data_IF_809343285485
#
_entry.id   IF_809343285485
#
_cell.length_a   1.000
_cell.length_b   1.000
_cell.length_c   1.000
_cell.angle_alpha   90.00
_cell.angle_beta   90.00
_cell.angle_gamma   90.00
#
_symmetry.space_group_name_H-M   'P 1'
#
loop_
_entity.id
_entity.type
_entity.pdbx_description
1 polymer ?
#
# COMPACT_ATOMS: atom_id res chain seq x y z
N UNK A 1 -2.34 -9.35 9.90
CA UNK A 1 -2.68 -8.40 8.82
C UNK A 1 -2.12 -9.28 7.60
N UNK A 2 -3.30 -10.26 7.12
CA UNK A 2 -3.10 -10.52 5.59
C UNK A 2 -3.68 -9.82 4.41
N UNK A 3 -2.16 -9.69 3.49
CA UNK A 3 -2.73 -8.57 2.30
C UNK A 3 -3.41 -9.05 1.52
N UNK A 4 -4.74 -8.66 0.94
CA UNK A 4 -5.60 -9.20 0.01
C UNK A 4 -5.70 -8.36 -1.10
N UNK A 5 -4.43 -9.08 -1.81
CA UNK A 5 -4.53 -9.35 -3.89
C UNK A 5 -5.49 -8.64 -4.48
N UNK A 6 -5.57 -7.86 -5.55
CA UNK A 6 -6.63 -7.55 -6.47
C UNK A 6 -6.02 -6.89 -7.46
N UNK A 7 -6.59 -7.19 -8.30
CA UNK A 7 -6.78 -6.19 -9.65
C UNK A 7 -7.57 -5.10 -9.78
N UNK A 8 -8.75 -5.15 -9.13
CA UNK A 8 -9.79 -3.95 -9.40
C UNK A 8 -10.08 -3.29 -7.89
N UNK A 9 -10.89 -2.95 -7.53
CA UNK A 9 -11.67 -2.40 -6.34
C UNK A 9 -12.43 -3.27 -6.13
N UNK A 10 -13.24 -4.23 -6.52
CA UNK A 10 -14.21 -5.08 -6.52
C UNK A 10 -13.74 -6.70 -5.68
N UNK A 11 -12.39 -6.36 -5.77
CA UNK A 11 -11.81 -7.55 -5.14
C UNK A 11 -11.55 -7.52 -3.96
N UNK A 12 -12.02 -6.09 -3.12
CA UNK A 12 -11.37 -5.90 -2.29
C UNK A 12 -12.72 -5.47 -1.14
N UNK A 13 -12.50 -5.69 -0.08
CA UNK A 13 -13.84 -5.63 0.88
C UNK A 13 -13.79 -4.20 2.25
N UNK A 14 -14.36 -4.15 3.00
CA UNK A 14 -14.57 -2.74 3.69
C UNK A 14 -14.73 -1.29 3.08
N UNK A 15 -14.68 -1.24 2.06
CA UNK A 15 -14.86 0.06 1.16
C UNK A 15 -13.38 0.02 1.33
N UNK A 16 -12.43 -0.63 0.96
CA UNK A 16 -10.96 -0.43 0.48
C UNK A 16 -10.83 -0.28 -1.23
N UNK A 17 -9.92 0.29 -1.69
CA UNK A 17 -9.41 0.54 -3.12
C UNK A 17 -8.01 -0.37 -3.70
N UNK A 18 -7.75 -0.83 -4.78
CA UNK A 18 -7.02 -1.58 -5.33
C UNK A 18 -6.30 -0.76 -5.38
N UNK A 19 -4.67 -0.77 -5.23
CA UNK A 19 -3.53 0.07 -5.26
C UNK A 19 -3.32 -0.72 -6.71
N UNK A 20 -3.16 0.10 -8.04
CA UNK A 20 -2.88 -0.58 -9.09
C UNK A 20 -1.19 -0.62 -9.53
N UNK A 21 -0.62 -0.15 -8.39
CA UNK A 21 0.98 -0.14 -8.47
C UNK A 21 1.44 -2.09 -8.10
N UNK A 22 0.67 -1.95 -6.81
CA UNK A 22 1.31 -3.55 -6.15
C UNK A 22 0.51 -4.14 -6.01
N UNK A 23 -0.88 -3.93 -6.19
CA UNK A 23 -2.01 -4.57 -6.28
C UNK A 23 -2.27 -5.39 -5.08
N UNK A 24 -3.08 -4.63 -4.14
CA UNK A 24 -2.99 -4.98 -3.10
C UNK A 24 -4.17 -3.93 -2.69
N UNK A 25 -5.21 -4.53 -1.79
CA UNK A 25 -6.08 -3.21 -1.24
C UNK A 25 -5.72 -2.46 0.30
N UNK A 26 -5.90 -1.54 0.17
CA UNK A 26 -6.04 -0.60 1.58
C UNK A 26 -6.88 0.43 1.40
N UNK A 27 -6.96 1.16 2.47
CA UNK A 27 -7.82 2.35 2.62
C UNK A 27 -7.76 3.26 2.04
N UNK A 28 -8.32 4.25 1.47
CA UNK A 28 -8.79 5.32 1.42
C UNK A 28 -7.98 6.25 1.71
N UNK A 29 -7.56 6.19 3.38
CA UNK A 29 -6.94 6.75 4.64
C UNK A 29 -5.62 6.82 3.97
N UNK A 30 -5.14 5.11 3.93
CA UNK A 30 -4.01 5.40 3.83
C UNK A 30 -3.51 5.45 2.49
N UNK A 31 -4.10 5.39 1.79
CA UNK A 31 -3.59 5.92 0.46
C UNK A 31 -3.45 7.06 0.24
N UNK A 32 -4.58 7.70 0.72
CA UNK A 32 -4.05 9.31 0.91
C UNK A 32 -3.14 9.83 1.74
N UNK A 33 -2.70 9.20 3.05
CA UNK A 33 -1.36 9.09 3.82
C UNK A 33 -0.72 8.88 3.00
N UNK A 34 0.02 7.50 2.74
CA UNK A 34 1.21 7.81 1.60
C UNK A 34 1.74 8.18 0.81
N UNK A 35 0.85 8.52 -0.03
CA UNK A 35 0.61 9.85 -1.00
C UNK A 35 1.07 11.22 -0.58
N UNK A 36 0.74 11.41 0.13
CA UNK A 36 0.84 13.08 1.13
C UNK A 36 1.80 13.32 1.66
N UNK A 37 2.38 12.13 3.00
CA UNK A 37 3.24 12.67 3.70
C UNK A 37 4.67 11.57 2.97
N UNK A 38 4.53 10.57 1.85
CA UNK A 38 5.97 10.07 1.66
C UNK A 38 5.85 9.87 0.06
N UNK A 39 4.47 10.75 -0.90
CA UNK A 39 4.79 9.97 -2.31
C UNK A 39 5.12 9.11 -2.53
N UNK A 40 4.11 8.24 -1.67
CA UNK A 40 4.82 6.75 -2.36
C UNK A 40 3.17 5.83 -2.04
N UNK A 41 3.22 4.71 -2.45
CA UNK A 41 1.52 3.72 -2.03
C UNK A 41 1.86 2.95 -0.72
N UNK A 42 0.80 2.69 -0.49
CA UNK A 42 0.67 1.63 0.84
C UNK A 42 1.19 0.24 0.53
N UNK A 43 2.00 -0.35 2.12
CA UNK A 43 2.27 -1.59 1.50
C UNK A 43 1.87 -2.47 3.20
N UNK A 44 1.38 -3.84 3.09
CA UNK A 44 1.78 -4.58 4.26
C UNK A 44 3.02 -4.95 4.65
N UNK A 45 3.59 -5.56 3.44
CA UNK A 45 4.68 -6.30 3.71
C UNK A 45 6.24 -5.88 2.58
N UNK A 46 7.26 -6.22 2.83
CA UNK A 46 8.39 -5.46 2.04
C UNK A 46 7.85 -6.25 0.69
N UNK A 47 7.68 -7.46 0.51
CA UNK A 47 6.97 -8.25 -0.51
C UNK A 47 5.99 -7.01 -1.48
N UNK A 48 5.10 -6.29 -0.87
CA UNK A 48 4.23 -5.66 -2.01
C UNK A 48 5.14 -4.11 -2.20
N UNK A 49 6.36 -3.95 -1.61
CA UNK A 49 7.37 -2.86 -2.36
C UNK A 49 8.68 -3.71 -3.66
N UNK A 50 7.91 -4.85 -4.62
CA UNK A 50 8.95 -5.24 -5.38
C UNK A 50 8.51 -4.75 -6.31
N UNK A 51 7.70 -3.60 -6.55
CA UNK A 51 7.43 -3.08 -7.86
C UNK A 51 8.38 -2.01 -8.31
N UNK A 52 9.07 -1.60 -7.14
CA UNK A 52 10.50 -1.13 -8.00
C UNK A 52 11.80 -1.48 -8.02
N UNK A 53 12.93 -1.38 -8.79
CA UNK A 53 14.20 -1.57 -9.08
C UNK A 53 14.95 -1.38 -8.17
N UNK A 54 14.69 -0.54 -8.05
CA UNK A 54 15.54 -0.05 -6.29
C UNK A 54 14.71 -0.66 -5.39
N UNK A 55 15.46 -0.96 -4.40
CA UNK A 55 15.23 -2.02 -3.33
C UNK A 55 14.01 -0.48 -2.54
N UNK A 56 12.51 -0.85 -1.68
CA UNK A 56 12.13 -0.23 -1.03
C UNK A 56 11.63 -1.01 0.02
N UNK A 57 11.52 -0.45 1.17
CA UNK A 57 10.74 -1.54 2.43
C UNK A 57 9.66 -0.76 2.70
N UNK A 58 8.76 -1.66 3.55
CA UNK A 58 7.40 -1.16 4.18
C UNK A 58 7.38 -1.00 5.35
N UNK A 59 7.88 0.07 5.70
CA UNK A 59 8.00 0.80 7.11
C UNK A 59 6.22 1.76 7.03
N UNK A 60 6.03 1.85 8.48
CA UNK A 60 4.92 2.47 9.00
C UNK A 60 5.48 3.76 10.55
N UNK A 61 6.67 3.66 10.62
CA UNK A 61 6.99 4.18 11.52
C UNK A 61 6.86 6.17 11.49
N UNK A 62 5.78 6.53 12.03
CA UNK A 62 6.23 7.81 11.89
C UNK A 62 7.45 8.48 12.16
N UNK A 63 8.58 9.13 10.82
CA UNK A 63 9.27 9.48 10.98
C UNK A 63 9.80 10.43 12.15
N UNK A 64 10.20 9.91 13.30
CA UNK A 64 10.73 10.77 14.28
C UNK A 64 10.77 9.50 15.56
N UNK A 65 11.17 8.20 15.54
CA UNK A 65 11.52 8.01 16.62
C UNK A 65 12.56 6.95 16.30
#
# INVERSE_FOLDING_TARGET
>A
DQVRKCLSDTDCTNGEKCVQKNKICSTIVEIQRCEKEHFTIPCKSNNDCQVWAHEKICNKLPWGL
#
